data_IF_669236811734
#
_entry.id   IF_669236811734
#
_cell.length_a   1.000
_cell.length_b   1.000
_cell.length_c   1.000
_cell.angle_alpha   90.00
_cell.angle_beta   90.00
_cell.angle_gamma   90.00
#
_symmetry.space_group_name_H-M   'P 1'
#
loop_
_entity.id
_entity.type
_entity.pdbx_description
1 polymer ?
#
# COMPACT_ATOMS: atom_id res chain seq x y z
N UNK A 1 12.32 5.85 -0.05
CA UNK A 1 11.33 4.18 0.15
C UNK A 1 9.44 4.91 0.07
N UNK A 2 9.17 5.33 1.16
CA UNK A 2 7.84 5.64 1.24
C UNK A 2 7.01 6.77 0.08
N UNK A 3 7.79 7.05 -0.77
CA UNK A 3 7.41 7.98 -2.31
C UNK A 3 7.90 7.34 -3.52
N UNK A 4 8.17 6.15 -3.34
CA UNK A 4 8.37 5.67 -4.59
C UNK A 4 6.85 5.31 -5.19
N UNK A 5 6.63 5.15 -6.76
CA UNK A 5 5.54 5.00 -7.40
C UNK A 5 5.15 3.69 -7.19
N UNK A 6 3.62 3.02 -7.09
CA UNK A 6 3.11 1.54 -7.34
C UNK A 6 3.22 1.24 -8.34
N UNK A 7 2.85 1.96 -9.68
CA UNK A 7 3.04 1.92 -11.20
C UNK A 7 4.16 2.87 -11.98
N UNK A 8 4.49 1.76 -13.13
CA UNK A 8 5.44 2.59 -14.26
C UNK A 8 4.75 4.34 -14.28
N UNK A 9 5.21 5.45 -14.40
CA UNK A 9 4.66 6.47 -14.81
C UNK A 9 5.27 6.87 -16.36
N UNK A 10 4.41 7.51 -17.12
CA UNK A 10 4.73 7.39 -18.99
C UNK A 10 5.76 8.50 -18.83
N UNK A 11 6.27 8.52 -19.93
CA UNK A 11 7.23 9.53 -20.08
C UNK A 11 6.96 11.03 -20.32
N UNK A 12 6.19 11.46 -20.03
CA UNK A 12 5.59 13.07 -20.02
C UNK A 12 5.96 14.14 -19.32
N UNK A 13 6.09 15.47 -19.77
CA UNK A 13 5.82 16.53 -19.64
C UNK A 13 5.70 17.01 -17.97
N UNK A 14 4.90 16.65 -17.99
CA UNK A 14 3.23 16.63 -16.36
C UNK A 14 3.78 15.74 -15.34
N UNK A 15 4.70 15.52 -15.19
CA UNK A 15 4.64 14.84 -13.78
C UNK A 15 5.19 15.28 -12.36
N UNK A 16 3.88 16.03 -11.69
CA UNK A 16 4.00 16.99 -10.74
C UNK A 16 4.26 14.92 -9.97
N UNK A 17 5.13 14.73 -9.04
CA UNK A 17 5.64 14.07 -8.09
C UNK A 17 4.61 13.19 -7.39
N UNK A 18 3.25 13.93 -7.53
CA UNK A 18 2.59 13.60 -5.79
C UNK A 18 0.99 13.20 -6.69
N UNK A 19 1.06 12.82 -7.93
CA UNK A 19 -0.20 12.32 -8.23
C UNK A 19 -0.51 11.33 -8.15
N UNK A 20 0.29 10.00 -7.67
CA UNK A 20 -0.30 8.68 -8.33
C UNK A 20 0.20 7.82 -6.47
N UNK A 21 -0.18 6.67 -6.74
CA UNK A 21 -0.76 5.56 -5.49
C UNK A 21 1.04 5.21 -5.08
N UNK A 22 1.25 5.76 -3.86
CA UNK A 22 2.75 5.18 -3.67
C UNK A 22 2.90 3.18 -3.84
N UNK A 23 4.06 3.07 -3.33
CA UNK A 23 4.29 1.77 -3.74
C UNK A 23 3.84 0.98 -2.20
N UNK A 24 3.59 1.63 -1.20
CA UNK A 24 3.03 1.54 -0.18
C UNK A 24 1.78 1.82 0.02
N UNK A 25 0.82 2.12 -0.40
CA UNK A 25 -1.02 2.17 -0.52
C UNK A 25 -0.88 0.99 -1.19
N UNK A 26 -0.32 0.53 -2.28
CA UNK A 26 -0.13 -1.07 -3.19
C UNK A 26 -0.24 -2.11 -2.39
N UNK A 27 1.12 -1.81 -2.18
CA UNK A 27 0.94 -3.04 -0.82
C UNK A 27 -0.12 -3.44 0.32
N UNK A 28 -0.18 -1.93 0.65
CA UNK A 28 -1.68 -2.11 1.65
C UNK A 28 -2.93 -2.24 1.62
N UNK A 29 -3.25 -2.07 0.38
CA UNK A 29 -4.59 -2.41 -0.31
C UNK A 29 -4.25 -3.86 -0.64
N UNK A 30 -3.03 -4.57 -1.26
CA UNK A 30 -3.03 -5.80 -1.32
C UNK A 30 -3.11 -6.82 0.06
N UNK A 31 -2.67 -6.36 0.98
CA UNK A 31 -2.89 -6.63 2.54
C UNK A 31 -4.20 -6.83 2.96
N UNK A 32 -4.75 -5.65 2.85
CA UNK A 32 -6.14 -5.40 3.33
C UNK A 32 -6.74 -6.48 2.36
N UNK A 33 -7.07 -6.73 1.06
CA UNK A 33 -7.76 -8.00 0.35
C UNK A 33 -7.37 -9.55 0.95
N UNK A 34 -6.62 -9.37 1.37
CA UNK A 34 -5.89 -10.66 1.60
C UNK A 34 -6.84 -10.90 3.16
N UNK A 35 -6.09 -9.89 3.97
CA UNK A 35 -6.80 -10.00 5.37
C UNK A 35 -8.74 -10.33 4.96
N UNK A 36 -9.73 -9.10 4.64
CA UNK A 36 -10.78 -9.36 4.33
C UNK A 36 -11.32 -10.77 3.42
N UNK A 37 -10.61 -11.27 2.87
CA UNK A 37 -10.82 -12.87 2.16
C UNK A 37 -10.98 -13.78 2.93
N UNK A 38 -9.78 -13.75 4.10
CA UNK A 38 -9.98 -14.72 5.29
C UNK A 38 -11.07 -14.55 6.26
N UNK A 39 -11.81 -15.34 6.78
CA UNK A 39 -12.77 -14.92 7.83
C UNK A 39 -12.36 -14.43 8.92
N UNK A 40 -11.65 -13.28 8.99
CA UNK A 40 -10.67 -12.55 10.11
C UNK A 40 -11.76 -11.47 10.34
N UNK A 41 -12.69 -11.84 11.64
CA UNK A 41 -13.34 -10.80 11.93
C UNK A 41 -13.00 -9.79 12.77
N UNK A 42 -12.92 -8.55 11.50
CA UNK A 42 -12.60 -7.48 12.63
C UNK A 42 -13.70 -6.36 12.86
N UNK A 43 -13.12 -6.01 14.71
CA UNK A 43 -14.37 -5.47 15.12
C UNK A 43 -14.49 -4.05 14.52
N UNK A 44 -13.33 -3.48 14.00
CA UNK A 44 -13.42 -1.99 13.39
C UNK A 44 -12.58 -1.81 11.91
N UNK A 45 -13.06 -1.23 11.17
CA UNK A 45 -12.28 -0.69 9.90
C UNK A 45 -11.14 -0.18 10.08
N UNK A 46 -10.85 0.72 10.88
CA UNK A 46 -9.56 1.52 11.50
C UNK A 46 -8.60 0.51 11.72
N UNK A 47 -8.65 -0.66 12.38
CA UNK A 47 -7.53 -1.69 12.90
C UNK A 47 -7.27 -2.55 11.65
N UNK A 48 -8.37 -2.89 10.60
CA UNK A 48 -8.02 -3.23 9.72
C UNK A 48 -6.66 -2.43 8.84
N UNK A 49 -7.15 -1.25 8.64
CA UNK A 49 -6.26 -0.52 7.54
C UNK A 49 -5.08 -0.27 8.20
N UNK A 50 -4.86 -0.31 9.88
CA UNK A 50 -3.53 -0.16 10.48
C UNK A 50 -2.90 -1.21 10.35
N UNK A 51 -3.15 -2.44 10.44
CA UNK A 51 -2.64 -3.49 10.35
C UNK A 51 -2.07 -3.85 8.65
N UNK A 52 -3.22 -3.53 7.30
CA UNK A 52 -2.34 -3.52 6.11
C UNK A 52 -1.15 -2.55 5.93
N UNK A 53 -1.47 -1.06 6.83
CA UNK A 53 -0.04 -0.58 6.07
C UNK A 53 1.09 -1.29 7.46
N UNK A 54 0.95 -1.72 8.68
CA UNK A 54 2.21 -2.30 9.07
C UNK A 54 2.68 -3.26 8.13
N UNK A 55 1.84 -4.10 7.66
CA UNK A 55 2.16 -5.38 6.18
C UNK A 55 2.80 -4.64 5.13
N UNK A 56 2.77 -3.78 4.85
CA UNK A 56 3.34 -2.83 3.49
C UNK A 56 4.56 -2.51 3.55
N UNK A 57 4.91 -1.76 5.56
CA UNK A 57 5.82 -1.41 6.13
C UNK A 57 6.60 -2.50 5.94
N UNK A 58 6.18 -3.45 6.72
CA UNK A 58 7.34 -4.58 6.16
C UNK A 58 7.62 -5.00 4.99
N UNK A 59 7.06 -5.26 3.73
CA UNK A 59 6.93 -5.55 2.68
C UNK A 59 8.40 -4.36 1.94
N UNK A 60 8.00 -3.32 2.13
CA UNK A 60 9.40 -2.25 2.09
C UNK A 60 10.67 -2.86 2.83
N UNK A 61 10.76 -2.80 4.31
CA UNK A 61 11.73 -2.95 4.51
C UNK A 61 12.50 -4.46 4.15
N UNK A 62 11.76 -5.62 4.00
CA UNK A 62 12.13 -6.47 2.91
C UNK A 62 13.00 -6.78 1.72
N UNK A 63 12.70 -5.25 0.95
CA UNK A 63 13.15 -4.88 -0.20
C UNK A 63 14.72 -4.21 0.07
N UNK A 64 14.88 -3.84 1.20
CA UNK A 64 16.19 -3.35 1.76
C UNK A 64 17.32 -4.39 1.80
#
# INVERSE_FOLDING_TARGET
>A
MKNESAFPIPATEYHGMDSGMTLRDYFAAKAMQGIISSDCNYGAFGDLASDAYCIADAMLEARE
#
